data_IF_283469286710
#
_entry.id   IF_283469286710
#
_cell.length_a   1.000
_cell.length_b   1.000
_cell.length_c   1.000
_cell.angle_alpha   90.00
_cell.angle_beta   90.00
_cell.angle_gamma   90.00
#
_symmetry.space_group_name_H-M   'P 1'
#
loop_
_entity.id
_entity.type
_entity.pdbx_description
1 polymer ?
#
# COMPACT_ATOMS: atom_id res chain seq x y z
N UNK A 1 8.15 -7.97 -6.21
CA UNK A 1 7.93 -9.53 -6.13
C UNK A 1 8.62 -10.07 -4.69
N UNK A 2 10.14 -9.47 -4.64
CA UNK A 2 10.90 -8.76 -3.73
C UNK A 2 10.96 -7.80 -3.27
N UNK A 3 10.75 -7.93 -1.84
CA UNK A 3 11.53 -6.57 -0.78
C UNK A 3 12.25 -7.30 0.21
N UNK A 4 13.32 -5.71 0.57
CA UNK A 4 14.17 -5.95 1.21
C UNK A 4 14.09 -4.56 1.91
N UNK A 5 14.50 -4.43 2.99
CA UNK A 5 13.85 -3.36 4.40
C UNK A 5 14.63 -2.04 3.84
N UNK A 6 16.31 -2.64 3.46
CA UNK A 6 17.45 -1.38 3.30
C UNK A 6 16.73 -0.39 2.00
N UNK A 7 16.91 -1.64 1.28
CA UNK A 7 15.92 -1.07 -0.40
C UNK A 7 14.28 -0.32 -0.32
N UNK A 8 13.69 -0.78 0.57
CA UNK A 8 12.64 0.07 1.01
C UNK A 8 12.92 1.39 0.97
N UNK A 9 14.17 1.46 2.54
CA UNK A 9 14.32 2.58 2.88
C UNK A 9 15.00 3.35 1.81
N UNK A 10 15.90 2.98 1.36
CA UNK A 10 16.45 4.14 -0.16
C UNK A 10 15.39 4.59 -0.99
N UNK A 11 14.28 3.92 -1.42
CA UNK A 11 13.50 4.23 -2.35
C UNK A 11 12.59 5.20 -2.07
N UNK A 12 12.23 4.86 -0.37
CA UNK A 12 11.26 6.01 0.24
C UNK A 12 12.18 6.97 0.43
N UNK A 13 13.67 7.39 0.53
CA UNK A 13 14.10 8.47 0.72
C UNK A 13 14.20 9.37 -0.86
N UNK A 14 14.51 7.91 -2.00
CA UNK A 14 14.43 9.01 -3.27
C UNK A 14 13.08 9.11 -4.14
N UNK A 15 11.52 8.83 -3.21
CA UNK A 15 10.61 8.69 -3.79
C UNK A 15 9.64 10.46 -3.29
N UNK A 16 10.79 10.83 -1.60
CA UNK A 16 10.66 11.66 -1.10
C UNK A 16 10.95 13.22 -1.73
N UNK A 17 12.88 12.97 -2.27
CA UNK A 17 13.24 13.63 -3.06
C UNK A 17 12.80 14.14 -4.30
N UNK A 18 11.97 13.06 -5.10
CA UNK A 18 11.04 13.50 -6.11
C UNK A 18 9.91 14.46 -5.71
N UNK A 19 9.14 13.90 -4.40
CA UNK A 19 8.42 15.01 -4.60
C UNK A 19 8.68 16.23 -4.23
N UNK A 20 9.71 16.47 -3.10
CA UNK A 20 10.58 17.95 -3.06
C UNK A 20 10.54 18.59 -4.40
N UNK A 21 11.18 18.05 -5.51
CA UNK A 21 11.96 18.24 -6.68
C UNK A 21 10.85 19.06 -6.95
N UNK A 22 9.44 17.96 -7.63
CA UNK A 22 8.33 18.28 -8.53
C UNK A 22 7.29 19.46 -7.52
N UNK A 23 7.90 19.59 -6.27
CA UNK A 23 7.18 20.70 -5.40
C UNK A 23 8.21 22.52 -5.84
N UNK A 24 9.29 22.00 -5.57
CA UNK A 24 10.02 23.29 -6.14
C UNK A 24 10.21 23.35 -7.73
N UNK A 25 10.26 22.66 -8.36
CA UNK A 25 10.65 23.17 -9.89
C UNK A 25 9.13 23.37 -10.68
N UNK A 26 8.22 22.32 -10.27
CA UNK A 26 7.04 21.68 -11.09
C UNK A 26 7.33 20.76 -12.02
N UNK A 27 6.69 20.51 -12.98
CA UNK A 27 6.50 19.84 -14.15
C UNK A 27 6.27 20.30 -15.01
N UNK A 28 7.53 20.48 -16.15
CA UNK A 28 7.98 21.16 -17.27
C UNK A 28 6.61 21.00 -18.45
N UNK A 29 6.06 21.72 -18.85
CA UNK A 29 4.39 21.48 -20.20
C UNK A 29 4.77 22.28 -21.06
N UNK A 30 5.16 21.48 -22.38
CA UNK A 30 4.81 22.28 -23.47
C UNK A 30 3.50 22.60 -24.11
N UNK A 31 2.46 21.98 -23.55
CA UNK A 31 0.99 22.53 -24.44
C UNK A 31 0.31 22.04 -23.27
N UNK A 32 -0.78 22.87 -22.85
CA UNK A 32 -1.92 22.59 -22.41
C UNK A 32 -2.62 21.37 -22.02
N UNK A 33 -2.17 20.52 -23.35
CA UNK A 33 -2.86 19.07 -23.38
C UNK A 33 -1.92 18.16 -22.13
N UNK A 34 -1.18 18.53 -21.74
CA UNK A 34 -0.08 18.13 -20.82
C UNK A 34 0.16 17.82 -19.31
N UNK A 35 -1.11 19.29 -19.39
CA UNK A 35 -1.59 19.89 -17.47
C UNK A 35 -1.98 17.84 -17.32
N UNK A 36 -2.80 17.86 -17.66
CA UNK A 36 -3.38 16.73 -16.86
C UNK A 36 -2.67 15.73 -16.38
N UNK A 37 -1.60 14.84 -17.38
CA UNK A 37 -0.29 14.22 -17.40
C UNK A 37 0.53 14.80 -16.06
N UNK A 38 0.21 15.86 -16.07
CA UNK A 38 1.37 16.56 -14.94
C UNK A 38 0.52 16.60 -13.51
N UNK A 39 0.05 17.02 -13.29
CA UNK A 39 -1.39 16.29 -12.18
C UNK A 39 -1.08 15.33 -11.90
N UNK A 40 -1.02 13.70 -13.21
CA UNK A 40 -0.91 12.89 -12.70
C UNK A 40 0.15 12.63 -11.68
N UNK A 41 1.44 12.47 -12.74
CA UNK A 41 2.39 12.77 -12.23
C UNK A 41 3.31 12.63 -11.09
N UNK A 42 2.59 14.27 -10.54
CA UNK A 42 2.86 14.68 -8.76
C UNK A 42 1.57 13.29 -8.45
N UNK A 43 0.96 13.33 -8.33
CA UNK A 43 -0.06 12.39 -7.50
C UNK A 43 0.64 10.81 -7.76
N UNK A 44 1.16 10.11 -8.52
CA UNK A 44 2.00 8.98 -8.66
C UNK A 44 3.22 9.27 -7.79
N UNK A 45 3.79 10.30 -7.95
CA UNK A 45 4.82 10.51 -7.03
C UNK A 45 4.76 10.26 -5.70
N UNK A 46 3.87 11.19 -5.11
CA UNK A 46 2.91 10.95 -4.08
C UNK A 46 2.28 9.47 -3.39
N UNK A 47 1.78 9.20 -4.54
CA UNK A 47 1.36 7.48 -3.75
C UNK A 47 2.54 6.78 -3.97
N UNK A 48 3.42 7.34 -4.35
CA UNK A 48 5.16 6.43 -4.14
C UNK A 48 5.56 6.44 -2.77
N UNK A 49 5.14 7.58 -2.03
CA UNK A 49 5.81 7.47 -1.02
C UNK A 49 4.91 7.06 0.10
N UNK A 50 3.58 7.34 0.13
CA UNK A 50 2.65 6.60 0.51
C UNK A 50 2.82 4.83 0.81
N UNK A 51 3.04 4.11 -0.41
CA UNK A 51 3.44 2.93 -0.99
C UNK A 51 4.38 2.03 0.16
N UNK A 52 5.45 2.88 -0.16
CA UNK A 52 6.95 2.97 0.87
C UNK A 52 6.85 2.65 1.77
N UNK A 53 6.09 4.36 2.45
CA UNK A 53 5.74 3.90 3.86
C UNK A 53 5.02 2.26 4.49
N UNK A 54 4.26 2.29 4.00
CA UNK A 54 3.15 1.02 4.29
C UNK A 54 4.11 -0.23 4.43
N UNK A 55 5.42 -0.68 3.31
CA UNK A 55 5.61 -1.42 2.82
C UNK A 55 6.77 -1.40 3.97
N UNK A 56 7.28 -0.15 4.13
CA UNK A 56 8.47 0.03 5.76
C UNK A 56 7.53 -0.48 7.04
N UNK A 57 7.01 0.23 7.35
CA UNK A 57 5.83 0.50 8.32
C UNK A 57 5.59 -1.43 8.61
N UNK A 58 5.11 -2.34 7.61
CA UNK A 58 4.18 -3.48 7.64
C UNK A 58 5.46 -4.52 8.23
N UNK A 59 6.73 -4.03 7.35
CA UNK A 59 8.36 -4.98 7.30
C UNK A 59 8.94 -4.55 8.89
N UNK A 60 8.73 -3.27 9.73
CA UNK A 60 9.53 -3.02 10.79
C UNK A 60 8.25 -3.61 11.64
N UNK A 61 6.98 -3.67 11.13
CA UNK A 61 6.01 -4.20 12.09
C UNK A 61 5.89 -5.77 12.29
N UNK A 62 7.44 -6.39 12.08
CA UNK A 62 6.77 -7.83 12.04
C UNK A 62 5.96 -8.59 10.85
N UNK A 63 5.79 -7.28 9.84
CA UNK A 63 5.29 -8.54 8.99
C UNK A 63 5.99 -9.52 8.07
N UNK A 64 5.31 -10.68 7.69
CA UNK A 64 5.71 -11.61 7.29
C UNK A 64 5.56 -11.68 5.30
N UNK A 65 5.88 -12.44 5.08
CA UNK A 65 5.87 -12.75 3.53
C UNK A 65 3.96 -13.42 3.15
N UNK A 66 3.66 -13.08 2.12
CA UNK A 66 2.08 -13.77 1.91
C UNK A 66 1.95 -13.63 0.19
N UNK A 67 1.33 -14.68 -0.62
CA UNK A 67 1.53 -14.13 -1.71
C UNK A 67 2.80 -14.20 -2.61
N UNK A 68 2.54 -12.96 -3.72
CA UNK A 68 3.50 -12.70 -4.38
C UNK A 68 4.60 -11.35 -3.36
N UNK A 69 3.82 -11.47 -2.41
CA UNK A 69 4.67 -10.36 -1.61
C UNK A 69 5.77 -11.01 -0.52
N UNK A 70 7.16 -11.29 -1.06
CA UNK A 70 8.37 -11.82 -0.42
C UNK A 70 9.09 -11.04 0.58
N UNK A 71 9.55 -10.66 1.60
CA UNK A 71 10.40 -10.28 2.40
C UNK A 71 11.95 -11.09 2.51
N UNK A 72 12.84 -10.50 1.97
CA UNK A 72 13.99 -11.20 2.43
C UNK A 72 14.48 -10.58 4.05
N UNK A 73 14.83 -11.69 4.48
CA UNK A 73 15.32 -11.63 5.44
C UNK A 73 16.40 -11.95 5.80
N UNK A 74 18.19 -12.31 6.23
CA UNK A 74 18.66 -12.79 6.62
C UNK A 74 18.62 -13.96 7.56
N UNK A 75 18.02 -13.57 8.88
CA UNK A 75 17.50 -14.00 9.89
C UNK A 75 16.54 -14.79 9.68
N UNK A 76 15.49 -15.07 8.17
CA UNK A 76 14.22 -15.47 7.85
C UNK A 76 14.41 -17.21 7.76
N UNK A 77 13.15 -17.92 8.27
CA UNK A 77 13.43 -18.72 8.74
C UNK A 77 12.84 -19.98 7.78
N UNK A 78 11.99 -19.01 6.19
CA UNK A 78 12.46 -20.11 5.32
C UNK A 78 13.33 -19.57 4.13
N UNK A 79 13.60 -20.64 3.15
CA UNK A 79 14.27 -20.18 2.20
C UNK A 79 14.26 -20.83 1.24
N UNK A 80 14.37 -20.65 -0.10
CA UNK A 80 14.46 -21.57 -1.44
C UNK A 80 15.44 -22.53 -1.51
N UNK A 81 15.50 -24.01 -1.90
CA UNK A 81 16.28 -24.77 -2.01
C UNK A 81 16.70 -25.24 -3.60
N UNK A 82 17.73 -24.75 -4.04
CA UNK A 82 18.17 -24.91 -5.08
C UNK A 82 19.41 -25.69 -5.60
N UNK A 83 19.83 -26.02 -6.63
CA UNK A 83 21.00 -26.68 -7.57
C UNK A 83 22.22 -26.14 -6.52
N UNK A 84 22.34 -24.89 -6.33
CA UNK A 84 23.40 -23.80 -5.58
C UNK A 84 23.44 -23.72 -4.28
N UNK A 85 22.09 -24.54 -3.30
CA UNK A 85 22.01 -24.87 -2.07
C UNK A 85 20.71 -23.71 -1.51
N UNK A 86 20.67 -23.54 -0.26
CA UNK A 86 19.72 -22.29 0.68
C UNK A 86 20.13 -20.82 -0.32
N UNK A 87 18.95 -20.76 -0.81
CA UNK A 87 18.81 -19.54 -1.71
C UNK A 87 18.09 -18.47 -0.87
N UNK A 88 18.00 -16.70 -1.03
CA UNK A 88 16.69 -16.62 -0.91
C UNK A 88 16.09 -16.37 0.66
N UNK A 89 16.91 -16.57 1.86
CA UNK A 89 16.24 -16.55 3.00
C UNK A 89 15.11 -15.26 3.39
N UNK A 90 13.88 -15.56 3.87
CA UNK A 90 12.98 -14.95 3.80
C UNK A 90 11.76 -15.00 4.83
N UNK A 91 11.44 -14.19 5.57
CA UNK A 91 10.21 -14.53 6.35
C UNK A 91 9.12 -15.48 6.07
N UNK A 92 8.70 -15.87 6.22
CA UNK A 92 7.50 -16.66 6.44
C UNK A 92 6.17 -15.61 6.64
N UNK A 93 5.00 -15.92 6.32
CA UNK A 93 3.65 -15.21 6.45
C UNK A 93 3.42 -15.31 8.18
N UNK A 94 3.39 -14.13 8.52
CA UNK A 94 2.69 -13.34 9.67
C UNK A 94 1.29 -13.60 9.89
N UNK A 95 0.62 -14.84 10.86
CA UNK A 95 -0.74 -15.08 10.28
C UNK A 95 -1.63 -13.96 11.56
N UNK A 96 -1.02 -13.46 12.36
CA UNK A 96 -1.74 -11.68 12.84
C UNK A 96 -1.93 -11.20 12.20
N UNK A 97 -1.07 -11.05 11.36
CA UNK A 97 -1.13 -9.60 10.07
C UNK A 97 -2.39 -10.10 9.46
N UNK A 98 -3.14 -10.77 9.67
CA UNK A 98 -4.08 -10.80 8.64
C UNK A 98 -5.43 -10.53 9.40
N UNK A 99 -5.55 -10.12 10.84
CA UNK A 99 -6.83 -9.52 11.30
C UNK A 99 -5.92 -7.55 11.38
N UNK A 100 -5.30 -7.09 10.57
CA UNK A 100 -5.10 -5.99 10.62
C UNK A 100 -4.72 -5.39 8.91
N UNK A 101 -4.99 -3.99 8.67
CA UNK A 101 -4.47 -3.43 7.59
C UNK A 101 -4.08 -2.22 8.13
N UNK A 102 -3.11 -1.74 7.21
CA UNK A 102 -2.23 -0.22 7.43
C UNK A 102 -3.21 0.43 6.79
N UNK A 103 -3.68 2.02 7.40
CA UNK A 103 -4.70 2.73 7.08
C UNK A 103 -2.84 3.74 6.68
N UNK A 104 -2.78 4.69 5.45
CA UNK A 104 -2.48 5.50 5.25
C UNK A 104 -3.19 6.96 5.28
N UNK A 105 -2.90 8.17 5.85
CA UNK A 105 -3.09 9.31 5.63
C UNK A 105 -1.74 10.66 5.94
N UNK A 106 -2.14 11.26 4.60
CA UNK A 106 -0.94 12.59 4.59
C UNK A 106 -0.68 13.16 5.98
N UNK A 107 0.23 13.24 6.09
CA UNK A 107 0.25 14.13 7.74
C UNK A 107 0.10 15.61 7.47
N UNK A 108 -0.50 16.07 8.63
CA UNK A 108 -1.11 17.70 8.25
C UNK A 108 0.59 18.04 7.97
N UNK A 109 0.42 19.59 7.11
CA UNK A 109 1.70 20.36 7.30
C UNK A 109 2.88 19.48 6.34
N UNK A 110 2.79 18.29 6.06
CA UNK A 110 4.05 17.56 5.93
C UNK A 110 3.46 17.65 3.97
N UNK A 111 4.74 18.13 2.92
CA UNK A 111 4.42 17.87 1.62
C UNK A 111 4.45 16.25 1.30
N UNK A 112 4.80 15.41 2.15
CA UNK A 112 4.75 13.98 1.38
C UNK A 112 4.99 12.67 2.43
N UNK A 113 5.06 13.35 3.40
CA UNK A 113 4.78 12.22 4.62
C UNK A 113 3.40 11.50 5.27
N UNK A 114 3.32 10.37 5.37
CA UNK A 114 1.78 9.62 5.89
C UNK A 114 2.49 9.44 7.23
N UNK A 115 0.90 9.44 7.76
CA UNK A 115 1.01 8.49 9.10
C UNK A 115 0.20 7.63 8.87
N UNK A 116 1.05 6.25 9.59
CA UNK A 116 0.63 4.67 8.93
C UNK A 116 0.12 4.28 10.39
N UNK A 117 -0.95 3.80 10.22
CA UNK A 117 -1.77 3.63 11.39
C UNK A 117 -2.52 1.80 10.97
N UNK A 118 -1.77 0.76 11.73
CA UNK A 118 -2.27 -0.66 11.87
C UNK A 118 -3.62 -0.51 12.74
N UNK A 119 -4.73 -1.14 11.40
CA UNK A 119 -6.11 -1.05 12.02
C UNK A 119 -6.67 -2.11 11.68
N UNK A 120 -8.02 -2.86 12.47
CA UNK A 120 -8.59 -4.52 12.60
C UNK A 120 -9.44 -4.26 11.15
N UNK A 121 -9.22 -5.31 10.80
CA UNK A 121 -9.37 -5.92 9.13
C UNK A 121 -11.40 -5.17 9.32
N UNK A 122 -11.80 -4.97 8.32
CA UNK A 122 -13.40 -4.50 8.62
C UNK A 122 -14.05 -6.35 8.59
N UNK A 123 -14.84 -6.02 9.55
CA UNK A 123 -15.54 -8.00 9.95
C UNK A 123 -16.34 -7.98 8.33
N UNK A 124 -16.79 -9.04 8.22
CA UNK A 124 -18.10 -9.13 6.92
C UNK A 124 -18.99 -8.56 7.66
N UNK A 125 -20.46 -8.30 7.14
CA UNK A 125 -21.66 -7.69 7.86
C UNK A 125 -21.92 -9.30 7.43
N UNK A 126 -22.83 -9.41 8.83
CA UNK A 126 -23.41 -10.33 9.12
C UNK A 126 -24.65 -9.69 7.80
N UNK A 127 -24.86 -10.43 6.84
CA UNK A 127 -26.21 -9.96 5.42
C UNK A 127 -26.71 -11.52 4.97
N UNK A 128 -27.79 -11.28 5.74
CA UNK A 128 -28.63 -12.49 5.02
C UNK A 128 -29.39 -12.32 3.79
N UNK A 129 -29.30 -10.82 3.15
CA UNK A 129 -29.87 -10.27 2.32
C UNK A 129 -29.79 -11.02 0.56
N UNK A 130 -30.48 -11.48 -0.10
CA UNK A 130 -30.48 -11.90 -1.21
C UNK A 130 -30.89 -10.70 -2.30
N UNK A 131 -29.22 -10.70 -2.89
CA UNK A 131 -29.39 -10.00 -4.04
C UNK A 131 -30.50 -9.40 -4.82
N UNK A 132 -31.80 -10.29 -4.98
CA UNK A 132 -32.46 -10.39 -6.09
C UNK A 132 -33.89 -9.84 -5.20
N UNK A 133 -33.83 -9.73 -3.54
CA UNK A 133 -34.53 -9.45 -2.86
C UNK A 133 -34.45 -8.05 -2.27
N UNK A 134 -33.09 -7.47 -2.42
CA UNK A 134 -32.71 -6.41 -2.29
C UNK A 134 -32.89 -5.50 -3.09
N UNK A 135 -32.40 -5.83 -4.46
CA UNK A 135 -32.88 -4.93 -5.42
C UNK A 135 -34.13 -4.84 -5.83
N UNK A 136 -35.01 -6.05 -6.04
CA UNK A 136 -36.28 -5.62 -6.24
C UNK A 136 -36.85 -4.88 -4.88
N UNK A 137 -36.58 -4.45 -3.65
CA UNK A 137 -36.97 -3.83 -2.56
C UNK A 137 -36.15 -2.01 -3.05
N UNK A 138 -34.81 -2.10 -3.54
CA UNK A 138 -34.07 -1.03 -3.88
C UNK A 138 -35.29 -0.35 -5.53
N UNK A 139 -35.33 -1.16 -6.83
CA UNK A 139 -36.33 -0.72 -7.76
C UNK A 139 -37.99 -0.62 -7.01
N UNK A 140 -38.29 -1.30 -6.20
CA UNK A 140 -39.37 -0.49 -5.57
C UNK A 140 -39.88 0.67 -4.13
N UNK A 141 -38.50 1.64 -4.28
CA UNK A 141 -38.22 2.31 -3.40
C UNK A 141 -38.53 2.17 -1.52
N UNK A 142 -38.10 0.89 -1.30
CA UNK A 142 -38.64 0.39 0.07
C UNK A 142 -37.70 0.56 0.96
N UNK A 143 -36.16 0.89 0.41
CA UNK A 143 -35.07 0.66 1.53
C UNK A 143 -34.33 2.11 1.86
N UNK A 144 -35.55 3.12 1.26
CA UNK A 144 -35.41 4.76 0.87
C UNK A 144 -36.33 5.22 2.26
N UNK A 145 -37.16 4.64 2.96
CA UNK A 145 -38.48 5.35 3.09
C UNK A 145 -37.47 5.91 4.70
N UNK A 146 -37.72 7.10 4.98
CA UNK A 146 -37.16 7.48 6.57
C UNK A 146 -38.00 6.66 7.78
#
# INVERSE_FOLDING_TARGET
>A
FVRDLATVRQALAEARALCEEIAERGIACTSPKQLARASEDRHLALTSVAFLQAIEAYIEGSGGSRGGYMILDPAGDVALQSKRGRELPHRSENLAKREEILELALAPGTLCDFAVTPVPVRPLPNDDSWYETTWAAWNRGEIYQD
#
